data_IF_450427842264
#
_entry.id   IF_450427842264
#
_cell.length_a   1.000
_cell.length_b   1.000
_cell.length_c   1.000
_cell.angle_alpha   90.00
_cell.angle_beta   90.00
_cell.angle_gamma   90.00
#
_symmetry.space_group_name_H-M   'P 1'
#
loop_
_entity.id
_entity.type
_entity.pdbx_description
1 polymer ?
#
# COMPACT_ATOMS: atom_id res chain seq x y z
N UNK A 1 18.61 3.46 37.52
CA UNK A 1 18.46 2.91 36.42
C UNK A 1 18.16 3.69 35.65
N UNK A 2 18.66 4.62 34.85
CA UNK A 2 18.34 5.57 34.26
C UNK A 2 18.00 4.73 32.81
N UNK A 3 16.98 5.03 32.39
CA UNK A 3 16.17 4.41 30.95
C UNK A 3 16.33 5.59 30.37
N UNK A 4 17.61 6.18 29.89
CA UNK A 4 17.50 7.48 28.92
C UNK A 4 17.38 6.62 28.15
N UNK A 5 15.78 7.22 27.35
CA UNK A 5 15.32 6.98 26.00
C UNK A 5 16.58 7.62 25.20
N UNK A 6 17.41 6.82 24.59
CA UNK A 6 18.79 7.00 23.48
C UNK A 6 17.96 8.04 22.20
N UNK A 7 18.05 8.89 22.21
CA UNK A 7 17.17 9.81 21.34
C UNK A 7 18.53 9.17 20.45
N UNK A 8 18.36 8.73 19.01
CA UNK A 8 19.06 7.78 18.16
C UNK A 8 19.92 9.05 16.99
N UNK A 9 20.47 9.19 16.90
CA UNK A 9 21.77 10.26 16.34
C UNK A 9 21.17 10.10 14.73
N UNK A 10 21.27 11.49 14.24
CA UNK A 10 21.03 11.52 12.88
C UNK A 10 21.99 10.16 12.17
N UNK A 11 23.07 10.10 12.64
CA UNK A 11 23.84 8.54 12.05
C UNK A 11 23.74 7.65 12.03
N UNK A 12 22.76 7.32 13.28
CA UNK A 12 22.10 6.11 13.76
C UNK A 12 20.81 5.75 12.77
N UNK A 13 19.98 6.66 12.58
CA UNK A 13 18.99 7.18 11.77
C UNK A 13 19.35 6.42 10.42
N UNK A 14 20.56 6.94 9.57
CA UNK A 14 20.91 7.37 8.16
C UNK A 14 20.92 5.70 8.21
N UNK A 15 22.11 5.34 8.99
CA UNK A 15 22.40 3.69 8.49
C UNK A 15 21.27 2.36 9.14
N UNK A 16 20.40 2.56 9.96
CA UNK A 16 19.63 1.91 9.67
C UNK A 16 18.34 2.19 8.45
N UNK A 17 17.82 3.16 8.27
CA UNK A 17 17.93 3.22 6.74
C UNK A 17 17.82 2.85 5.17
N UNK A 18 19.52 2.43 5.68
CA UNK A 18 20.17 1.89 4.47
C UNK A 18 20.12 0.54 4.46
N UNK A 19 20.06 0.16 6.13
CA UNK A 19 19.98 -1.57 6.08
C UNK A 19 18.54 -2.15 5.61
N UNK A 20 17.73 -1.11 6.04
CA UNK A 20 15.95 -1.24 5.54
C UNK A 20 15.28 -1.62 4.41
N UNK A 21 16.71 -0.04 3.17
CA UNK A 21 16.25 -0.38 2.03
C UNK A 21 16.98 -1.51 1.43
N UNK A 22 18.16 -2.34 1.85
CA UNK A 22 18.98 -3.23 1.43
C UNK A 22 18.04 -4.77 1.40
N UNK A 23 17.23 -4.56 2.94
CA UNK A 23 16.51 -5.52 3.12
C UNK A 23 14.96 -5.72 2.18
N UNK A 24 14.70 -4.41 1.56
CA UNK A 24 13.62 -4.15 0.69
C UNK A 24 14.24 -4.74 -0.52
N UNK A 25 15.44 -4.34 -0.84
CA UNK A 25 15.53 -4.76 -2.80
C UNK A 25 16.14 -6.14 -2.28
N UNK A 26 16.31 -7.06 -1.12
CA UNK A 26 16.55 -8.60 -1.53
C UNK A 26 15.65 -9.70 -1.41
N UNK A 27 14.14 -8.66 -0.48
CA UNK A 27 12.98 -9.21 -0.55
C UNK A 27 12.03 -9.25 -1.81
N UNK A 28 12.11 -7.78 -2.44
CA UNK A 28 11.78 -8.12 -4.01
C UNK A 28 12.47 -8.55 -4.59
N UNK A 29 13.68 -9.33 -4.35
CA UNK A 29 14.65 -10.20 -5.76
C UNK A 29 14.40 -11.48 -5.23
N UNK A 30 13.52 -11.98 -4.01
CA UNK A 30 13.45 -12.81 -4.00
C UNK A 30 11.61 -13.28 -4.32
N UNK A 31 11.22 -12.07 -4.62
CA UNK A 31 9.95 -11.97 -5.50
C UNK A 31 8.57 -11.45 -4.33
N UNK A 32 8.96 -10.69 -3.31
CA UNK A 32 8.13 -9.86 -2.41
C UNK A 32 7.83 -8.94 -3.08
N UNK A 33 6.46 -8.63 -3.86
CA UNK A 33 5.81 -7.35 -4.18
C UNK A 33 5.47 -6.16 -3.44
N UNK A 34 5.27 -6.50 -2.46
CA UNK A 34 5.36 -5.08 -1.18
C UNK A 34 6.65 -4.97 -0.92
N UNK A 35 7.48 -5.41 -0.94
CA UNK A 35 8.95 -4.84 -1.13
C UNK A 35 9.45 -3.67 -1.68
N UNK A 36 8.82 -4.23 -3.09
CA UNK A 36 9.44 -3.11 -4.34
C UNK A 36 8.21 -2.23 -4.00
N UNK A 37 6.73 -2.49 -3.99
CA UNK A 37 6.08 -0.98 -3.54
C UNK A 37 6.47 -0.07 -2.52
N UNK A 38 7.26 -0.64 -1.59
CA UNK A 38 7.74 0.16 -0.20
C UNK A 38 8.67 0.88 -1.18
N UNK A 39 9.83 0.69 -1.68
CA UNK A 39 10.90 0.93 -1.76
C UNK A 39 10.33 2.08 -2.73
N UNK A 40 9.37 1.89 -4.09
CA UNK A 40 9.13 3.15 -5.32
C UNK A 40 8.34 3.74 -3.93
N UNK A 41 7.66 4.24 -3.15
CA UNK A 41 6.82 4.91 -2.21
C UNK A 41 8.38 5.44 -1.39
N UNK A 42 9.32 5.25 -0.92
CA UNK A 42 10.13 5.56 -0.45
C UNK A 42 11.14 6.65 -1.39
N UNK A 43 11.39 6.02 -2.04
CA UNK A 43 12.18 7.25 -3.10
C UNK A 43 10.73 7.58 -3.79
N UNK A 44 9.62 8.45 -3.88
CA UNK A 44 8.38 8.98 -4.04
C UNK A 44 8.71 10.36 -3.46
N UNK A 45 7.58 10.84 -4.07
CA UNK A 45 7.38 13.04 -3.48
C UNK A 45 6.32 12.13 -1.92
N UNK A 46 6.14 11.66 -1.58
CA UNK A 46 5.36 11.05 -0.47
C UNK A 46 6.36 10.06 0.63
N UNK A 47 7.14 10.62 0.96
CA UNK A 47 8.44 9.71 1.98
C UNK A 47 7.66 9.82 3.16
N UNK A 48 6.97 10.69 3.45
CA UNK A 48 6.46 10.75 5.08
C UNK A 48 6.50 10.38 6.01
N UNK A 49 6.18 8.76 5.48
CA UNK A 49 6.38 7.12 6.34
C UNK A 49 8.05 7.34 7.03
N UNK A 50 8.57 7.52 6.05
CA UNK A 50 9.51 6.65 6.00
C UNK A 50 10.71 7.79 6.80
N UNK A 51 10.32 9.15 7.08
CA UNK A 51 10.98 10.58 7.30
C UNK A 51 10.79 10.13 8.79
N UNK A 52 8.86 9.98 9.11
CA UNK A 52 8.54 9.47 11.11
C UNK A 52 9.18 8.67 11.45
N UNK A 53 8.98 7.53 10.67
CA UNK A 53 9.69 6.37 11.05
C UNK A 53 11.10 6.34 11.89
N UNK A 54 11.73 7.04 11.07
CA UNK A 54 13.25 6.85 11.07
C UNK A 54 14.19 8.03 11.39
N UNK A 55 13.61 9.58 11.16
CA UNK A 55 14.17 10.79 11.46
C UNK A 55 15.38 10.92 10.35
N UNK A 56 15.19 10.22 9.35
CA UNK A 56 16.13 10.56 8.30
C UNK A 56 15.47 10.99 6.90
N UNK A 57 15.59 11.87 6.37
CA UNK A 57 14.53 12.49 4.54
C UNK A 57 15.88 11.75 3.96
N UNK A 58 14.57 11.03 3.17
CA UNK A 58 15.51 10.31 1.99
C UNK A 58 14.64 11.28 1.07
N UNK A 59 16.30 11.56 -0.03
CA UNK A 59 15.84 12.40 -0.69
C UNK A 59 15.17 11.96 -1.67
N UNK A 60 14.06 12.35 -2.65
CA UNK A 60 13.37 11.48 -3.89
C UNK A 60 14.37 11.62 -4.63
N UNK A 61 13.64 10.02 -5.35
CA UNK A 61 14.78 9.48 -6.67
C UNK A 61 13.57 9.23 -7.49
N UNK A 62 13.17 9.81 -8.29
CA UNK A 62 11.90 9.22 -9.48
C UNK A 62 12.17 8.42 -10.26
N UNK A 63 13.64 7.95 -10.68
CA UNK A 63 14.00 7.23 -11.49
C UNK A 63 13.70 6.01 -10.44
N UNK A 64 14.66 5.68 -9.61
CA UNK A 64 14.45 4.41 -8.77
C UNK A 64 12.55 4.63 -8.29
N UNK A 65 12.01 5.37 -7.62
CA UNK A 65 10.46 5.14 -7.92
C UNK A 65 10.23 4.03 -8.47
N UNK A 66 9.83 4.83 -10.00
CA UNK A 66 9.31 4.51 -11.49
C UNK A 66 9.81 2.91 -11.48
N UNK A 67 11.02 2.89 -11.48
CA UNK A 67 12.21 0.93 -11.74
C UNK A 67 11.32 0.51 -10.69
N UNK A 68 11.48 0.73 -9.36
CA UNK A 68 10.89 0.15 -8.54
C UNK A 68 9.07 -0.24 -8.77
N UNK A 69 8.37 0.32 -8.97
CA UNK A 69 7.22 0.36 -9.04
C UNK A 69 6.40 -1.04 -10.19
N UNK A 70 7.94 -0.84 -11.30
CA UNK A 70 7.51 -1.27 -12.36
C UNK A 70 8.30 -3.16 -11.98
N UNK A 71 9.74 -3.15 -11.45
CA UNK A 71 8.97 -4.65 -10.46
C UNK A 71 8.19 -4.94 -9.75
N UNK A 72 7.68 -4.21 -8.61
CA UNK A 72 6.72 -5.03 -7.59
C UNK A 72 5.32 -5.29 -8.46
N UNK A 73 4.79 -4.08 -8.87
CA UNK A 73 3.75 -4.89 -10.41
C UNK A 73 3.60 -6.24 -10.78
N UNK A 74 4.53 -6.93 -11.86
CA UNK A 74 4.40 -7.82 -11.78
C UNK A 74 4.81 -9.47 -10.61
N UNK A 75 5.61 -8.87 -9.47
CA UNK A 75 5.74 -9.66 -8.45
C UNK A 75 4.48 -9.80 -7.61
N UNK A 76 3.50 -8.62 -7.45
CA UNK A 76 2.36 -8.52 -6.87
C UNK A 76 1.34 -9.39 -7.66
N UNK A 77 1.20 -9.12 -8.92
CA UNK A 77 0.30 -9.74 -9.77
C UNK A 77 0.55 -11.08 -9.63
N UNK A 78 1.81 -11.90 -9.49
CA UNK A 78 1.57 -13.41 -9.23
C UNK A 78 1.35 -13.50 -7.32
N UNK A 79 1.65 -12.81 -6.44
CA UNK A 79 1.28 -13.15 -5.47
C UNK A 79 -0.08 -12.83 -5.56
N UNK A 80 -0.70 -12.12 -6.06
CA UNK A 80 -2.28 -12.13 -6.33
C UNK A 80 -3.12 -13.11 -6.55
N UNK A 81 -2.35 -13.99 -7.84
CA UNK A 81 -2.98 -15.16 -8.41
C UNK A 81 -2.85 -16.49 -7.95
N UNK A 82 -1.71 -16.07 -6.68
CA UNK A 82 -1.16 -17.33 -5.74
C UNK A 82 -2.78 -17.36 -4.53
N UNK A 83 -3.73 -16.27 -4.55
CA UNK A 83 -4.20 -15.64 -3.51
C UNK A 83 -4.24 -14.99 -2.44
N UNK A 84 -3.09 -14.36 -2.39
CA UNK A 84 -2.86 -13.29 -1.26
C UNK A 84 -3.95 -12.14 -1.58
N UNK A 85 -4.64 -12.00 -0.39
CA UNK A 85 -5.32 -10.37 -0.81
C UNK A 85 -4.79 -9.38 -0.35
N UNK A 86 -3.45 -9.08 0.29
CA UNK A 86 -3.30 -7.89 0.47
C UNK A 86 -2.01 -7.28 -1.05
N UNK A 87 -1.52 -8.36 -1.61
CA UNK A 87 -1.06 -8.42 -2.76
C UNK A 87 -2.57 -8.27 -3.88
N UNK A 88 -3.33 -8.21 -4.22
CA UNK A 88 -4.53 -8.23 -4.86
C UNK A 88 -5.03 -6.19 -4.56
N UNK A 89 -5.24 -6.32 -2.93
CA UNK A 89 -5.10 -5.11 -2.98
C UNK A 89 -4.63 -3.63 -3.79
N UNK A 90 -3.34 -4.41 -3.35
CA UNK A 90 -2.26 -3.26 -3.43
C UNK A 90 -2.32 -2.98 -5.35
N UNK A 91 -2.42 -4.68 -6.28
CA UNK A 91 -2.75 -4.38 -7.89
C UNK A 91 -3.95 -3.31 -7.89
N UNK A 92 -4.96 -3.40 -7.31
CA UNK A 92 -5.84 -2.20 -7.10
C UNK A 92 -5.30 -0.67 -6.80
N UNK A 93 -4.81 -0.37 -6.04
CA UNK A 93 -3.89 0.60 -5.67
C UNK A 93 -3.03 1.29 -7.23
N UNK A 94 -2.61 -0.01 -7.88
CA UNK A 94 -1.39 0.17 -8.90
C UNK A 94 -3.01 1.32 -9.95
N UNK A 95 -3.92 0.64 -10.68
CA UNK A 95 -4.59 0.95 -11.23
C UNK A 95 -5.51 2.28 -10.81
N UNK A 96 -5.65 2.57 -9.82
CA UNK A 96 -6.27 2.94 -8.87
C UNK A 96 -5.40 4.83 -9.00
N UNK A 97 -4.33 4.74 -8.96
CA UNK A 97 -3.38 5.60 -9.11
C UNK A 97 -3.05 5.42 -10.24
N UNK A 98 -3.24 5.19 -11.72
CA UNK A 98 -2.52 5.05 -12.54
C UNK A 98 -0.96 4.87 -12.88
N UNK A 99 -0.21 4.01 -11.43
CA UNK A 99 0.94 4.17 -11.30
C UNK A 99 1.74 2.97 -12.28
N UNK A 100 2.92 3.22 -13.33
CA UNK A 100 3.32 2.59 -14.02
C UNK A 100 3.31 1.47 -13.59
N UNK A 101 3.77 0.37 -14.18
CA UNK A 101 3.38 0.25 -15.83
C UNK A 101 1.58 0.17 -16.17
N UNK A 102 0.68 0.84 -14.92
CA UNK A 102 -0.55 0.99 -15.42
C UNK A 102 -1.23 2.18 -15.57
N UNK A 103 -2.10 1.97 -16.46
CA UNK A 103 -3.13 3.29 -16.66
C UNK A 103 -3.72 3.45 -15.58
N UNK A 104 -4.09 4.33 -15.22
CA UNK A 104 -5.39 4.74 -14.50
C UNK A 104 -6.70 3.56 -14.88
N UNK A 105 -7.10 3.45 -13.99
CA UNK A 105 -8.67 2.57 -14.05
C UNK A 105 -9.02 2.33 -12.97
N UNK A 106 -9.95 2.73 -12.89
CA UNK A 106 -11.05 3.05 -11.71
C UNK A 106 -11.77 1.37 -11.92
N UNK A 107 -12.39 0.68 -12.35
CA UNK A 107 -12.67 -0.64 -12.86
C UNK A 107 -12.34 -1.85 -12.43
N UNK A 108 -10.73 -1.60 -12.81
CA UNK A 108 -9.88 -2.79 -12.47
C UNK A 108 -9.35 -2.29 -10.97
N UNK A 109 -9.36 -1.42 -10.30
CA UNK A 109 -9.05 -1.23 -8.72
C UNK A 109 -10.43 -1.70 -8.63
N UNK A 110 -11.66 -1.54 -8.85
CA UNK A 110 -12.55 -2.22 -8.01
C UNK A 110 -12.86 -3.71 -8.00
N UNK A 111 -12.31 -4.09 -9.59
CA UNK A 111 -12.15 -5.81 -9.44
C UNK A 111 -11.05 -5.95 -8.33
N UNK A 112 -9.86 -5.48 -8.18
CA UNK A 112 -9.07 -6.09 -7.12
C UNK A 112 -8.99 -5.80 -5.87
N UNK A 113 -10.05 -4.94 -5.71
CA UNK A 113 -10.67 -4.83 -4.05
C UNK A 113 -11.76 -5.08 -3.97
N UNK A 114 -12.32 -6.00 -4.89
CA UNK A 114 -13.33 -7.45 -4.80
C UNK A 114 -12.77 -8.34 -4.15
N UNK A 115 -11.81 -8.69 -5.17
CA UNK A 115 -11.46 -10.03 -5.02
C UNK A 115 -10.27 -9.88 -3.44
N UNK A 116 -9.51 -9.03 -2.95
CA UNK A 116 -9.18 -8.61 -2.04
C UNK A 116 -10.01 -8.79 -1.04
N UNK A 117 -10.90 -8.38 -0.60
CA UNK A 117 -12.04 -8.76 0.12
C UNK A 117 -12.45 -9.96 0.50
N UNK A 118 -12.77 -11.14 -0.91
CA UNK A 118 -13.33 -12.49 -0.79
C UNK A 118 -11.87 -13.02 -0.30
N UNK A 119 -10.88 -12.62 -0.62
CA UNK A 119 -9.46 -13.31 -0.37
C UNK A 119 -9.31 -12.80 1.25
N UNK A 120 -10.45 -12.46 1.88
CA UNK A 120 -10.05 -12.49 3.31
C UNK A 120 -9.60 -10.70 3.47
N UNK A 121 -8.83 -10.45 3.00
CA UNK A 121 -8.20 -8.59 3.29
C UNK A 121 -8.86 -7.64 3.36
N UNK A 122 -9.42 -7.67 4.51
CA UNK A 122 -10.71 -6.78 5.33
C UNK A 122 -10.30 -4.98 5.07
N UNK A 123 -8.90 -4.70 4.72
CA UNK A 123 -8.44 -3.30 4.22
C UNK A 123 -9.33 -2.80 3.10
N UNK A 124 -9.27 -3.74 2.37
CA UNK A 124 -10.52 -3.58 0.81
C UNK A 124 -11.82 -3.61 1.19
N UNK A 125 -12.29 -3.50 2.21
CA UNK A 125 -13.95 -3.12 2.56
C UNK A 125 -13.87 -1.82 2.63
N UNK A 126 -13.17 -0.80 2.74
CA UNK A 126 -12.76 0.83 2.65
C UNK A 126 -13.15 1.02 1.65
N UNK A 127 -12.40 0.62 0.16
CA UNK A 127 -12.53 0.84 -0.89
C UNK A 127 -13.72 0.72 -1.48
N UNK A 128 -14.32 -0.24 -0.69
CA UNK A 128 -16.03 -1.19 -1.82
C UNK A 128 -16.86 -0.19 -0.59
N UNK A 129 -16.72 0.18 -0.08
CA UNK A 129 -17.78 1.42 1.14
C UNK A 129 -17.28 2.30 0.72
N UNK A 130 -16.35 3.56 0.61
CA UNK A 130 -16.38 4.83 -0.44
C UNK A 130 -16.83 4.83 -1.83
N UNK A 131 -16.58 3.56 -2.48
CA UNK A 131 -17.36 2.97 -3.92
C UNK A 131 -18.69 3.03 -4.19
N UNK A 132 -19.40 2.38 -2.61
CA UNK A 132 -20.81 2.44 -2.49
C UNK A 132 -21.58 3.42 -1.76
N UNK A 133 -20.77 4.19 -1.19
CA UNK A 133 -21.55 5.33 -0.33
C UNK A 133 -22.19 6.88 -0.87
N UNK A 134 -21.40 6.91 -1.90
CA UNK A 134 -21.44 8.32 -2.69
C UNK A 134 -22.60 8.17 -3.13
N UNK A 135 -23.90 8.78 -2.73
CA UNK A 135 -25.32 9.34 -3.01
C UNK A 135 -25.11 10.14 -4.18
N UNK A 136 -24.26 10.33 -4.82
CA UNK A 136 -24.18 11.50 -6.08
C UNK A 136 -23.37 10.15 -7.55
N UNK A 137 -22.93 8.88 -7.60
CA UNK A 137 -22.45 8.10 -7.86
C UNK A 137 -23.61 7.42 -8.56
N UNK A 138 -23.40 7.07 -10.02
CA UNK A 138 -24.56 6.44 -10.68
C UNK A 138 -23.94 4.45 -10.05
N UNK A 139 -22.85 4.41 -9.31
CA UNK A 139 -22.67 3.21 -8.68
C UNK A 139 -22.72 2.95 -7.55
N UNK A 140 -23.80 4.19 -6.52
CA UNK A 140 -24.67 4.40 -5.24
C UNK A 140 -25.07 3.03 -5.05
N UNK A 141 -25.37 2.58 -4.08
CA UNK A 141 -26.05 1.10 -3.66
C UNK A 141 -26.00 1.06 -1.82
N UNK A 142 -26.39 2.11 -1.09
CA UNK A 142 -27.27 1.79 -0.05
C UNK A 142 -27.19 0.77 0.71
N UNK A 143 -27.11 -0.44 0.06
CA UNK A 143 -27.72 -1.81 1.37
C UNK A 143 -25.95 -1.97 0.87
N UNK A 144 -25.41 -2.47 -0.29
CA UNK A 144 -23.78 -2.61 -0.03
C UNK A 144 -22.79 -2.02 0.82
N UNK A 145 -22.96 -0.50 0.70
CA UNK A 145 -22.40 0.59 1.51
C UNK A 145 -22.65 0.31 2.93
N UNK A 146 -24.19 -0.20 3.57
CA UNK A 146 -24.56 -0.58 4.79
C UNK A 146 -23.59 -2.14 5.06
N UNK A 147 -23.25 -2.89 3.84
CA UNK A 147 -23.06 -3.94 4.49
C UNK A 147 -21.11 -4.07 4.62
N UNK A 148 -20.83 -3.19 3.84
CA UNK A 148 -19.26 -3.17 4.17
C UNK A 148 -18.92 -2.24 5.41
N UNK A 149 -19.99 -1.44 5.62
CA UNK A 149 -20.00 -0.76 7.00
C UNK A 149 -19.71 -1.43 8.29
N UNK A 150 -20.87 -2.62 8.11
CA UNK A 150 -20.74 -3.50 9.08
C UNK A 150 -19.68 -4.59 9.20
N UNK A 151 -18.75 -4.96 8.46
CA UNK A 151 -17.88 -5.33 8.29
C UNK A 151 -16.43 -4.36 8.75
N UNK A 152 -16.67 -3.60 8.67
CA UNK A 152 -15.51 -2.41 9.27
C UNK A 152 -15.53 -2.33 10.51
N UNK A 153 -16.53 -2.16 11.00
CA UNK A 153 -17.22 -1.96 12.39
C UNK A 153 -17.02 -2.90 13.27
N UNK A 154 -17.76 -4.29 12.62
CA UNK A 154 -17.45 -5.54 13.82
C UNK A 154 -15.36 -5.89 13.36
N UNK A 155 -15.17 -5.63 12.34
CA UNK A 155 -13.29 -6.16 12.79
C UNK A 155 -12.52 -5.18 13.14
N UNK A 156 -13.00 -3.53 14.04
CA UNK A 156 -12.32 -2.38 14.66
C UNK A 156 -11.87 -1.75 13.63
N UNK A 157 -11.96 -2.18 12.43
CA UNK A 157 -10.82 -1.42 11.55
C UNK A 157 -10.98 0.11 11.31
N UNK A 158 -10.33 1.28 11.57
CA UNK A 158 -10.23 2.48 12.06
C UNK A 158 -10.82 2.76 10.14
N UNK A 159 -12.10 3.55 10.16
CA UNK A 159 -12.25 4.80 9.16
C UNK A 159 -11.44 5.57 8.71
N UNK A 160 -10.86 5.36 7.17
CA UNK A 160 -10.43 6.36 6.53
C UNK A 160 -11.12 7.16 5.53
N UNK A 161 -11.61 8.38 6.38
CA UNK A 161 -13.38 8.71 5.51
C UNK A 161 -12.25 9.70 4.95
#
# INVERSE_FOLDING_TARGET
MDITSKMLTEADSVEQLELLMQSLERELANGNGRAGFLLANAYGLDNSFFKHELGAPLKPDFEKALHFFKLSFPALCKEAELGNGEAMHLVGIYYQGGTPPVARDSAQHMVWSHRAFEAGYIPAANDLYSYYSNKNSEVYDQEKAAYYLKILTDTGTRFVV
#
